data_IF_018340197482
#
_entry.id   IF_018340197482
#
_cell.length_a   1.000
_cell.length_b   1.000
_cell.length_c   1.000
_cell.angle_alpha   90.00
_cell.angle_beta   90.00
_cell.angle_gamma   90.00
#
_symmetry.space_group_name_H-M   'P 1'
#
loop_
_entity.id
_entity.type
_entity.pdbx_description
1 polymer ?
#
# COMPACT_ATOMS: atom_id res chain seq x y z
N UNK A 1 13.00 47.76 3.63
CA UNK A 1 12.97 46.50 3.31
C UNK A 1 14.31 45.73 3.49
N UNK A 2 14.97 45.39 4.97
CA UNK A 2 15.61 44.77 5.49
C UNK A 2 16.31 43.76 4.49
N UNK A 3 18.27 44.31 3.88
CA UNK A 3 18.85 43.35 3.71
C UNK A 3 19.10 42.14 4.16
N UNK A 4 19.28 42.82 5.48
CA UNK A 4 19.84 41.27 6.59
C UNK A 4 18.40 40.11 6.42
N UNK A 5 17.20 40.47 5.80
CA UNK A 5 16.11 39.67 5.80
C UNK A 5 16.26 38.65 4.85
N UNK A 6 16.87 39.67 3.40
CA UNK A 6 16.86 39.10 2.21
C UNK A 6 18.40 37.78 1.91
N UNK A 7 19.00 38.32 2.67
CA UNK A 7 20.18 37.32 2.66
C UNK A 7 19.67 36.19 3.23
N UNK A 8 18.93 36.30 4.55
CA UNK A 8 18.01 34.97 5.12
C UNK A 8 17.60 34.17 4.20
N UNK A 9 16.54 34.99 3.53
CA UNK A 9 15.83 34.23 2.97
C UNK A 9 16.64 33.34 1.71
N UNK A 10 17.73 34.30 0.72
CA UNK A 10 18.92 33.57 -0.45
C UNK A 10 19.60 32.61 0.35
N UNK A 11 19.79 32.40 1.94
CA UNK A 11 20.33 31.44 2.23
C UNK A 11 19.39 30.20 2.45
N UNK A 12 18.19 30.25 3.06
CA UNK A 12 17.39 29.16 2.98
C UNK A 12 16.59 28.45 2.35
N UNK A 13 16.57 29.44 0.60
CA UNK A 13 16.38 28.87 -0.54
C UNK A 13 17.43 27.98 -1.07
N UNK A 14 18.45 28.52 -0.77
CA UNK A 14 19.92 27.73 -1.23
C UNK A 14 19.70 26.74 -0.18
N UNK A 15 19.56 26.02 0.94
CA UNK A 15 19.51 24.77 1.42
C UNK A 15 18.09 24.22 1.05
N UNK A 16 17.20 24.89 0.50
CA UNK A 16 15.87 24.05 0.18
C UNK A 16 16.27 23.26 -1.09
N UNK A 17 16.81 24.18 -1.83
CA UNK A 17 17.56 23.84 -3.36
C UNK A 17 17.71 22.28 -3.20
N UNK A 18 19.21 22.51 -2.20
CA UNK A 18 20.01 20.96 -2.39
C UNK A 18 19.36 20.20 -1.68
N UNK A 19 18.76 20.39 -0.41
CA UNK A 19 17.91 19.22 -0.04
C UNK A 19 16.95 18.82 -0.70
N UNK A 20 16.08 19.34 -2.00
CA UNK A 20 15.45 18.38 -3.08
C UNK A 20 15.93 17.94 -4.21
N UNK A 21 17.14 18.66 -4.36
CA UNK A 21 18.64 17.55 -5.13
C UNK A 21 18.42 16.30 -4.62
N UNK A 22 18.82 16.46 -3.42
CA UNK A 22 18.62 15.02 -2.34
C UNK A 22 17.88 14.14 -2.64
N UNK A 23 16.71 14.24 -2.53
CA UNK A 23 15.37 14.05 -2.78
C UNK A 23 15.06 13.31 -4.14
N UNK A 24 15.49 14.25 -4.85
CA UNK A 24 15.80 13.87 -6.60
C UNK A 24 16.01 12.31 -6.90
N UNK A 25 17.08 12.18 -6.47
CA UNK A 25 18.01 10.86 -6.53
C UNK A 25 16.87 9.86 -6.30
N UNK A 26 16.23 10.03 -5.36
CA UNK A 26 15.09 9.32 -4.83
C UNK A 26 14.43 8.89 -5.16
N UNK A 27 14.23 9.61 -6.93
CA UNK A 27 12.78 9.18 -7.52
C UNK A 27 12.56 7.71 -7.77
N UNK A 28 13.94 6.89 -8.07
CA UNK A 28 13.53 5.74 -8.94
C UNK A 28 13.44 4.59 -7.73
N UNK A 29 13.22 4.80 -6.45
CA UNK A 29 13.44 3.90 -5.49
C UNK A 29 11.63 4.33 -5.23
N UNK A 30 11.41 5.49 -5.30
CA UNK A 30 9.83 6.20 -4.95
C UNK A 30 8.72 5.41 -5.90
N UNK A 31 9.32 5.73 -7.37
CA UNK A 31 8.41 4.92 -8.33
C UNK A 31 8.28 3.39 -7.82
N UNK A 32 9.47 3.14 -7.97
CA UNK A 32 9.41 1.37 -7.49
C UNK A 32 8.49 0.70 -6.29
N UNK A 33 8.25 1.89 -5.53
CA UNK A 33 7.51 1.55 -4.37
C UNK A 33 6.32 1.41 -4.46
N UNK A 34 6.13 2.85 -5.37
CA UNK A 34 4.40 2.76 -5.90
C UNK A 34 3.51 1.69 -6.62
N UNK A 35 4.70 1.43 -7.77
CA UNK A 35 4.55 0.70 -8.45
C UNK A 35 4.24 -1.14 -7.80
N UNK A 36 5.19 -1.05 -7.02
CA UNK A 36 5.41 -2.25 -6.25
C UNK A 36 3.90 -2.36 -5.90
N UNK A 37 3.46 -1.26 -4.93
CA UNK A 37 1.90 -1.56 -4.23
C UNK A 37 1.00 -2.00 -5.62
N UNK A 38 1.00 -1.25 -6.20
CA UNK A 38 -0.21 -1.25 -7.40
C UNK A 38 0.18 -2.62 -7.69
N UNK A 39 1.07 -3.08 -8.52
CA UNK A 39 1.13 -4.27 -8.91
C UNK A 39 0.69 -5.17 -7.74
N UNK A 40 0.95 -5.70 -6.36
CA UNK A 40 0.49 -6.15 -5.59
C UNK A 40 -1.12 -5.67 -5.38
N UNK A 41 -1.70 -4.95 -5.68
CA UNK A 41 -3.08 -4.59 -5.26
C UNK A 41 -3.91 -5.36 -6.61
N UNK A 42 -3.37 -5.65 -7.83
CA UNK A 42 -4.27 -5.58 -9.00
C UNK A 42 -3.91 -6.98 -9.30
N UNK A 43 -3.27 -7.75 -8.36
CA UNK A 43 -3.59 -9.30 -8.42
C UNK A 43 -4.55 -9.66 -8.22
N UNK A 44 -5.14 -10.81 -9.11
CA UNK A 44 -6.23 -11.68 -8.82
C UNK A 44 -6.38 -12.94 -7.99
N UNK A 45 -5.84 -12.65 -6.84
CA UNK A 45 -6.18 -13.46 -5.62
C UNK A 45 -6.24 -12.73 -3.99
N UNK A 46 -6.50 -13.49 -3.13
CA UNK A 46 -6.41 -12.80 -1.96
C UNK A 46 -5.24 -11.91 -1.54
N UNK A 47 -4.73 -10.75 -0.66
CA UNK A 47 -3.33 -10.14 -0.55
C UNK A 47 -3.66 -10.59 0.77
N UNK A 48 -2.82 -11.35 1.30
CA UNK A 48 -2.46 -12.38 2.30
C UNK A 48 -1.24 -10.77 3.35
N UNK A 49 -1.64 -11.08 4.36
CA UNK A 49 -0.80 -9.86 5.25
C UNK A 49 0.72 -9.97 5.42
N UNK A 50 0.81 -11.30 4.39
CA UNK A 50 2.41 -11.49 4.13
C UNK A 50 2.86 -10.80 2.74
N UNK A 51 2.10 -10.85 2.11
CA UNK A 51 2.30 -9.86 0.78
C UNK A 51 2.78 -8.38 1.26
N UNK A 52 1.82 -8.08 1.91
CA UNK A 52 1.43 -6.02 2.31
C UNK A 52 2.66 -5.94 3.20
N UNK A 53 2.94 -6.87 4.20
CA UNK A 53 4.41 -7.24 4.85
C UNK A 53 5.81 -7.13 4.26
N UNK A 54 5.79 -8.14 3.19
CA UNK A 54 6.98 -8.39 2.17
C UNK A 54 6.91 -6.85 1.25
N UNK A 55 6.20 -6.31 1.09
CA UNK A 55 6.50 -5.16 0.47
C UNK A 55 6.56 -4.08 1.73
N UNK A 56 6.06 -3.90 2.41
CA UNK A 56 6.30 -3.04 3.20
C UNK A 56 8.36 -2.85 3.77
N UNK A 57 8.26 -4.23 3.65
CA UNK A 57 9.52 -4.80 4.67
C UNK A 57 10.75 -4.44 3.18
N UNK A 58 10.53 -4.76 2.11
CA UNK A 58 11.13 -4.51 1.02
C UNK A 58 11.65 -2.73 0.47
N UNK A 59 10.27 -2.21 0.99
CA UNK A 59 10.44 -0.94 0.59
C UNK A 59 10.69 0.34 1.68
N UNK A 60 10.97 -0.03 3.05
CA UNK A 60 10.81 0.22 3.97
C UNK A 60 11.55 1.43 4.36
N UNK A 61 12.96 1.57 4.29
CA UNK A 61 13.89 3.05 3.58
C UNK A 61 12.75 3.75 3.38
N UNK A 62 12.57 3.79 1.76
CA UNK A 62 11.87 4.28 0.85
C UNK A 62 11.08 4.99 1.38
N UNK A 63 9.87 4.64 2.74
CA UNK A 63 8.68 4.94 3.13
C UNK A 63 9.19 5.85 4.44
N UNK A 64 10.44 5.93 4.76
CA UNK A 64 11.28 6.52 5.63
C UNK A 64 11.25 8.06 5.19
N UNK A 65 11.56 7.70 3.61
CA UNK A 65 12.28 8.80 3.40
C UNK A 65 10.94 9.34 2.63
N UNK A 66 9.81 8.80 2.59
CA UNK A 66 8.19 9.82 2.17
C UNK A 66 7.56 10.61 3.79
N UNK A 67 7.83 9.97 4.61
CA UNK A 67 7.77 10.86 6.09
C UNK A 67 8.82 11.73 6.39
N UNK A 68 9.65 11.97 5.98
CA UNK A 68 11.21 12.60 6.06
C UNK A 68 10.72 13.69 5.06
N UNK A 69 9.99 13.94 3.69
CA UNK A 69 9.58 14.65 2.76
C UNK A 69 8.49 15.38 3.38
N UNK A 70 7.58 14.68 3.88
CA UNK A 70 6.26 15.71 4.54
C UNK A 70 6.50 16.40 5.85
N UNK A 71 7.42 15.90 6.63
CA UNK A 71 8.13 16.58 7.76
C UNK A 71 9.27 17.68 7.12
N UNK A 72 9.41 18.09 6.08
CA UNK A 72 10.22 19.16 5.38
C UNK A 72 9.22 20.49 4.69
N UNK A 73 9.54 21.45 5.85
CA UNK A 73 8.32 22.83 4.83
C UNK A 73 9.65 22.95 3.13
N UNK A 74 8.63 23.07 2.03
CA UNK A 74 8.85 24.23 1.49
C UNK A 74 9.95 23.07 0.40
N UNK A 75 10.08 21.85 0.51
CA UNK A 75 10.55 21.13 -0.42
C UNK A 75 9.46 20.90 -2.13
N UNK A 76 10.20 20.71 -3.16
CA UNK A 76 9.93 20.84 -4.51
C UNK A 76 10.55 19.66 -5.03
N UNK A 77 10.22 19.05 -5.52
CA UNK A 77 10.81 17.87 -6.19
C UNK A 77 9.87 17.16 -7.50
N UNK A 78 10.39 16.62 -8.73
CA UNK A 78 10.02 16.45 -10.09
C UNK A 78 8.74 15.38 -10.05
N UNK A 79 8.29 14.72 -8.27
CA UNK A 79 7.79 13.21 -8.63
C UNK A 79 6.73 13.44 -7.12
N UNK A 80 6.43 14.85 -6.90
CA UNK A 80 5.49 15.26 -5.68
C UNK A 80 4.00 14.77 -6.00
N UNK A 81 3.57 13.99 -6.58
CA UNK A 81 2.29 13.14 -6.96
C UNK A 81 2.68 11.88 -6.89
N UNK A 82 3.64 10.97 -6.70
CA UNK A 82 4.24 9.70 -6.17
C UNK A 82 4.05 9.38 -4.62
N UNK A 83 4.78 10.79 -4.54
CA UNK A 83 5.05 10.82 -2.97
C UNK A 83 3.89 11.22 -2.01
N UNK A 84 2.79 12.12 -2.82
CA UNK A 84 1.36 11.78 -1.91
C UNK A 84 0.56 10.76 -1.63
N UNK A 85 0.82 9.76 -3.30
CA UNK A 85 -0.25 8.89 -2.85
C UNK A 85 0.71 7.62 -2.34
N UNK A 86 2.06 7.48 -2.25
CA UNK A 86 2.76 6.68 -0.96
C UNK A 86 1.94 7.44 -0.03
N UNK A 87 2.36 8.55 0.30
CA UNK A 87 2.19 8.91 1.70
C UNK A 87 0.62 8.71 2.54
N UNK A 88 -0.58 8.63 1.20
CA UNK A 88 -2.18 8.29 1.68
C UNK A 88 -1.66 7.01 1.48
N UNK A 89 -1.28 6.08 1.01
CA UNK A 89 -1.12 4.49 1.11
C UNK A 89 -0.66 3.98 2.41
N UNK A 90 0.32 4.67 3.07
CA UNK A 90 0.42 4.58 4.02
C UNK A 90 0.03 5.38 5.31
N UNK A 91 -0.86 6.10 5.25
CA UNK A 91 -1.45 6.24 6.44
C UNK A 91 -2.92 5.58 6.43
N UNK A 92 -3.34 5.02 5.54
CA UNK A 92 -4.56 3.90 5.70
C UNK A 92 -4.22 3.27 4.90
N UNK A 93 -3.06 1.83 4.58
CA UNK A 93 -3.08 0.84 3.87
C UNK A 93 -4.18 -0.45 4.12
N UNK A 94 -4.24 -0.34 5.58
CA UNK A 94 -5.45 -1.65 6.11
C UNK A 94 -6.78 -1.31 5.72
N UNK A 95 -7.17 -0.22 5.46
CA UNK A 95 -8.60 -0.24 5.08
C UNK A 95 -8.70 -0.90 3.46
N UNK A 96 -7.58 0.12 2.85
CA UNK A 96 -7.30 -0.13 1.10
C UNK A 96 -6.92 -1.75 1.10
N UNK A 97 -6.29 -2.54 1.89
CA UNK A 97 -6.14 -3.88 1.54
C UNK A 97 -7.56 -4.71 1.96
N UNK A 98 -8.05 -4.14 2.95
CA UNK A 98 -9.01 -5.03 3.42
C UNK A 98 -10.20 -4.54 2.47
N UNK A 99 -10.58 -3.60 1.55
CA UNK A 99 -11.48 -3.07 0.93
C UNK A 99 -11.18 -3.78 -0.39
N UNK A 100 -9.93 -3.61 -1.14
CA UNK A 100 -9.89 -4.97 -2.20
C UNK A 100 -10.04 -6.22 -2.08
N UNK A 101 -9.31 -6.93 -0.71
CA UNK A 101 -9.87 -7.89 0.12
C UNK A 101 -11.42 -8.14 -0.30
N UNK A 102 -12.56 -7.77 0.29
CA UNK A 102 -13.75 -7.81 0.29
C UNK A 102 -14.09 -8.03 -0.93
N UNK A 103 -13.98 -7.08 -2.20
CA UNK A 103 -14.48 -6.78 -3.45
C UNK A 103 -13.72 -8.40 -4.13
N UNK A 104 -12.72 -8.49 -4.08
CA UNK A 104 -11.94 -10.24 -4.47
C UNK A 104 -12.58 -11.17 -3.60
N UNK A 105 -13.18 -11.34 -2.89
CA UNK A 105 -13.99 -12.06 -2.02
C UNK A 105 -15.36 -12.29 -2.64
N UNK A 106 -15.70 -11.18 -3.00
CA UNK A 106 -17.39 -10.78 -3.28
C UNK A 106 -17.62 -11.54 -4.52
N UNK A 107 -16.54 -11.42 -5.92
CA UNK A 107 -16.23 -11.82 -7.05
C UNK A 107 -16.06 -13.05 -6.91
N UNK A 108 -14.63 -13.85 -6.40
CA UNK A 108 -15.01 -14.84 -6.19
C UNK A 108 -16.16 -15.83 -5.43
N UNK A 109 -16.80 -15.17 -4.69
CA UNK A 109 -17.82 -16.26 -4.02
C UNK A 109 -19.36 -16.19 -5.26
N UNK A 110 -19.20 -15.27 -6.41
CA UNK A 110 -20.41 -15.27 -7.52
C UNK A 110 -19.67 -16.61 -8.13
N UNK A 111 -18.23 -15.77 -8.74
CA UNK A 111 -17.56 -17.03 -9.52
C UNK A 111 -17.73 -18.80 -9.39
N UNK A 112 -17.61 -19.18 -8.70
CA UNK A 112 -17.65 -20.18 -7.64
C UNK A 112 -18.96 -20.63 -7.26
N UNK A 113 -20.36 -20.04 -6.87
CA UNK A 113 -20.98 -19.91 -6.68
C UNK A 113 -22.14 -21.46 -6.67
N UNK A 114 -21.95 -22.06 -8.09
CA UNK A 114 -21.91 -23.18 -8.75
C UNK A 114 -21.72 -24.60 -8.29
N UNK A 115 -20.01 -24.34 -8.14
CA UNK A 115 -19.29 -25.31 -7.70
C UNK A 115 -19.67 -25.54 -6.43
N UNK A 116 -19.73 -24.55 -5.54
CA UNK A 116 -19.97 -24.45 -3.82
C UNK A 116 -21.34 -25.17 -3.45
N UNK A 117 -22.08 -24.83 -4.40
CA UNK A 117 -23.86 -25.85 -4.34
C UNK A 117 -23.70 -27.08 -4.76
N UNK A 118 -22.67 -27.55 -5.64
CA UNK A 118 -22.54 -28.69 -6.09
C UNK A 118 -21.32 -29.58 -5.38
N UNK A 119 -20.57 -29.02 -4.70
CA UNK A 119 -19.05 -29.89 -4.57
C UNK A 119 -19.50 -31.09 -3.23
N UNK A 120 -20.09 -31.00 -2.47
CA UNK A 120 -20.72 -31.76 -1.48
C UNK A 120 -21.96 -32.87 -1.65
N UNK A 121 -22.40 -33.19 -0.40
CA UNK A 121 -23.97 -34.11 -0.32
C UNK A 121 -24.61 -32.54 0.42
N UNK A 122 -24.40 -31.74 0.77
CA UNK A 122 -25.04 -30.65 1.12
C UNK A 122 -24.60 -29.21 0.58
N UNK A 123 -24.52 -28.40 0.20
CA UNK A 123 -24.26 -26.99 -0.31
C UNK A 123 -22.97 -26.42 1.21
N UNK A 124 -21.87 -26.06 0.42
CA UNK A 124 -21.08 -25.01 1.68
C UNK A 124 -21.58 -23.89 2.07
N UNK A 125 -21.59 -24.11 3.42
CA UNK A 125 -22.13 -22.55 4.04
C UNK A 125 -21.61 -21.59 3.73
N UNK A 126 -21.76 -20.04 3.93
CA UNK A 126 -21.03 -19.34 3.53
C UNK A 126 -19.68 -18.72 3.97
N UNK A 127 -19.08 -19.24 5.73
CA UNK A 127 -18.38 -19.87 6.51
C UNK A 127 -16.91 -20.42 5.49
N UNK A 128 -17.47 -21.65 5.09
CA UNK A 128 -16.77 -22.64 4.62
C UNK A 128 -16.45 -22.34 3.18
N UNK A 129 -17.36 -21.66 2.25
CA UNK A 129 -16.78 -20.96 0.87
C UNK A 129 -15.49 -19.59 0.84
N UNK A 130 -16.29 -18.67 2.26
CA UNK A 130 -15.09 -17.70 2.15
C UNK A 130 -13.83 -18.06 3.28
N UNK A 131 -13.97 -19.36 3.64
CA UNK A 131 -12.15 -20.30 4.27
C UNK A 131 -11.77 -20.51 3.32
N UNK A 132 -12.44 -21.18 1.96
CA UNK A 132 -11.73 -21.89 0.99
C UNK A 132 -11.10 -20.47 0.08
N UNK A 133 -11.62 -19.25 0.02
CA UNK A 133 -10.89 -18.31 -0.72
C UNK A 133 -10.12 -17.71 -0.19
N UNK A 134 -10.00 -17.31 1.03
CA UNK A 134 -8.67 -16.62 2.20
C UNK A 134 -7.60 -17.45 1.57
N UNK A 135 -7.00 -17.17 1.22
CA UNK A 135 -5.51 -17.92 0.97
C UNK A 135 -4.52 -16.39 2.23
N UNK A 136 -5.11 -16.94 3.47
CA UNK A 136 -3.63 -16.33 4.15
C UNK A 136 -3.17 -17.41 4.38
N UNK A 137 -1.33 -16.95 4.85
CA UNK A 137 -0.73 -17.93 5.05
C UNK A 137 -0.92 -18.46 6.54
N UNK A 138 -1.56 -18.26 7.84
CA UNK A 138 -2.22 -18.41 8.46
C UNK A 138 -3.29 -18.90 8.60
N UNK A 139 -4.52 -19.14 8.77
CA UNK A 139 -5.72 -19.49 8.58
C UNK A 139 -6.04 -20.34 10.09
N UNK A 140 -6.95 -19.72 11.03
CA UNK A 140 -7.18 -19.95 12.30
C UNK A 140 -8.97 -20.63 11.95
N UNK A 141 -8.88 -21.91 11.67
CA UNK A 141 -10.65 -21.83 11.79
C UNK A 141 -11.22 -23.26 12.59
N UNK A 142 -11.84 -22.61 13.34
CA UNK A 142 -12.59 -23.33 13.97
C UNK A 142 -13.93 -24.24 13.42
N UNK A 143 -14.75 -25.54 13.52
CA UNK A 143 -15.40 -26.06 13.32
C UNK A 143 -16.09 -26.96 14.35
N UNK A 144 -17.27 -27.26 14.60
CA UNK A 144 -17.16 -28.27 14.73
C UNK A 144 -17.23 -29.40 14.73
N UNK A 145 -17.69 -30.51 14.86
CA UNK A 145 -17.61 -31.84 14.25
C UNK A 145 -18.79 -32.32 13.43
N UNK A 146 -18.78 -32.05 12.14
CA UNK A 146 -19.51 -32.78 11.03
C UNK A 146 -19.01 -32.50 9.41
#
# INVERSE_FOLDING_TARGET
MNLELAEKTAKLQGLQSHVSSMFEDKKPMVTAALMGFEDMVARDWYLSRHDYRSWRERYGKVLDIVDLYFSLDGLSVSYMGELDRLHVILGDSEALIKSRNRDYMEQELVKYDSYFESLEKYPLTPKQREAIIVDEHRNLVIAGAG
#
